data_IF_473239561691
#
_entry.id   IF_473239561691
#
_cell.length_a   1.000
_cell.length_b   1.000
_cell.length_c   1.000
_cell.angle_alpha   90.00
_cell.angle_beta   90.00
_cell.angle_gamma   90.00
#
_symmetry.space_group_name_H-M   'P 1'
#
loop_
_entity.id
_entity.type
_entity.pdbx_description
1 polymer ?
#
# COMPACT_ATOMS: atom_id res chain seq x y z
N UNK A 1 -17.03 32.85 -18.61
CA UNK A 1 -16.29 32.50 -20.12
C UNK A 1 -15.12 31.62 -19.89
N UNK A 2 -15.14 30.25 -19.92
CA UNK A 2 -14.00 29.17 -19.10
C UNK A 2 -14.06 28.23 -20.43
N UNK A 3 -13.38 27.78 -21.30
CA UNK A 3 -13.88 27.17 -23.00
C UNK A 3 -13.13 25.89 -22.39
N UNK A 4 -13.95 24.51 -22.67
CA UNK A 4 -13.29 23.71 -22.00
C UNK A 4 -12.80 23.44 -23.68
N UNK A 5 -11.55 22.54 -23.07
CA UNK A 5 -10.65 21.97 -24.62
C UNK A 5 -10.78 20.27 -24.28
N UNK A 6 -11.51 19.95 -25.28
CA UNK A 6 -11.94 18.68 -25.50
C UNK A 6 -10.28 17.89 -26.62
N UNK A 7 -10.06 16.61 -25.60
CA UNK A 7 -8.96 16.28 -26.19
C UNK A 7 -9.40 15.14 -27.39
N UNK A 8 -8.68 15.03 -28.62
CA UNK A 8 -9.16 14.33 -29.86
C UNK A 8 -9.04 12.75 -29.64
N UNK A 9 -9.88 11.72 -29.51
CA UNK A 9 -9.66 10.06 -29.85
C UNK A 9 -8.40 10.26 -30.94
N UNK A 10 -7.28 9.57 -30.77
CA UNK A 10 -6.69 9.19 -31.70
C UNK A 10 -6.63 7.47 -31.38
N UNK A 11 -7.39 6.88 -32.50
CA UNK A 11 -6.67 5.13 -32.35
C UNK A 11 -6.07 5.24 -33.24
N UNK A 12 -4.47 4.70 -32.67
CA UNK A 12 -3.82 3.89 -33.53
C UNK A 12 -4.14 2.21 -32.91
N UNK A 13 -3.49 1.15 -33.91
CA UNK A 13 -3.45 -0.32 -32.86
C UNK A 13 -1.83 -0.12 -33.04
N UNK A 14 -1.22 -0.87 -31.97
CA UNK A 14 -0.27 -1.34 -31.68
C UNK A 14 -0.55 -2.43 -30.60
N UNK A 15 0.84 -3.54 -30.27
CA UNK A 15 0.64 -4.24 -29.22
C UNK A 15 0.33 -3.82 -27.93
N UNK A 16 -0.67 -3.78 -27.43
CA UNK A 16 -0.96 -3.66 -26.38
C UNK A 16 0.25 -4.76 -25.10
N UNK A 17 1.22 -3.72 -24.47
CA UNK A 17 1.33 -4.01 -23.65
C UNK A 17 1.08 -3.79 -22.32
N UNK A 18 0.28 -4.81 -21.78
CA UNK A 18 -0.90 -5.04 -20.56
C UNK A 18 -0.35 -4.58 -19.36
N UNK A 19 -0.56 -2.96 -19.12
CA UNK A 19 -0.72 -2.48 -17.67
C UNK A 19 -1.32 -3.30 -16.45
N UNK A 20 -0.57 -4.00 -15.37
CA UNK A 20 -0.80 -4.63 -14.47
C UNK A 20 -1.77 -3.49 -14.23
N UNK A 21 -3.03 -3.37 -13.57
CA UNK A 21 -4.40 -2.54 -12.68
C UNK A 21 -3.50 -2.65 -11.50
N UNK A 22 -3.39 -1.71 -10.98
CA UNK A 22 -2.50 -1.26 -9.43
C UNK A 22 -3.92 -1.46 -8.09
N UNK A 23 -3.98 -2.01 -7.45
CA UNK A 23 -4.57 -3.03 -6.31
C UNK A 23 -4.63 -2.47 -4.59
N UNK A 24 -5.09 -1.70 -4.44
CA UNK A 24 -5.61 -1.35 -2.89
C UNK A 24 -5.75 -2.44 -1.75
N UNK A 25 -5.42 -1.51 -0.41
CA UNK A 25 -5.99 -2.57 0.49
C UNK A 25 -6.95 -2.42 1.72
N UNK A 26 -7.90 -2.93 2.24
CA UNK A 26 -8.57 -2.22 3.16
C UNK A 26 -8.78 -3.22 5.05
N UNK A 27 -8.92 -2.33 5.78
CA UNK A 27 -8.99 -3.14 7.36
C UNK A 27 -10.20 -3.00 7.93
N UNK A 28 -10.91 -3.42 8.54
CA UNK A 28 -12.04 -3.23 9.00
C UNK A 28 -11.96 -3.78 10.67
N UNK A 29 -13.05 -2.99 11.57
CA UNK A 29 -12.64 -2.71 12.47
C UNK A 29 -13.54 -3.23 13.93
N UNK A 30 -13.44 -3.55 14.81
CA UNK A 30 -13.70 -4.07 16.54
C UNK A 30 -14.70 -4.95 16.85
N UNK A 31 -13.77 -5.81 17.73
CA UNK A 31 -14.84 -6.52 18.40
C UNK A 31 -14.05 -6.92 19.98
N UNK A 32 -15.05 -7.22 21.12
CA UNK A 32 -14.71 -7.30 22.02
C UNK A 32 -14.27 -8.81 22.53
N UNK A 33 -13.36 -9.26 23.41
CA UNK A 33 -12.85 -10.02 23.65
C UNK A 33 -13.58 -11.68 23.42
N UNK A 34 -12.38 -12.41 23.38
CA UNK A 34 -11.78 -14.30 23.27
C UNK A 34 -12.47 -14.56 21.95
N UNK A 35 -11.55 -14.91 20.93
CA UNK A 35 -11.02 -15.62 20.05
C UNK A 35 -11.00 -16.99 20.47
N UNK A 36 -11.89 -17.78 20.80
CA UNK A 36 -11.96 -19.91 20.30
C UNK A 36 -11.96 -19.78 18.64
N UNK A 37 -11.45 -20.07 18.14
CA UNK A 37 -11.44 -20.97 16.86
C UNK A 37 -12.09 -21.55 17.08
N UNK A 38 -13.86 -21.57 16.17
CA UNK A 38 -14.61 -21.87 15.86
C UNK A 38 -15.50 -21.84 14.99
N UNK A 39 -15.21 -22.69 13.69
CA UNK A 39 -16.19 -22.78 12.52
C UNK A 39 -17.53 -22.27 12.40
N UNK A 40 -18.28 -20.56 12.42
CA UNK A 40 -19.60 -20.80 12.76
C UNK A 40 -19.69 -19.54 12.15
N UNK A 41 -20.45 -18.95 11.34
CA UNK A 41 -21.00 -18.30 10.67
C UNK A 41 -20.83 -16.65 10.46
N UNK A 42 -21.53 -16.36 9.18
CA UNK A 42 -21.28 -15.66 8.19
C UNK A 42 -21.45 -13.98 9.02
N UNK A 43 -21.47 -13.55 10.38
CA UNK A 43 -22.33 -12.18 11.13
C UNK A 43 -21.55 -12.32 12.40
N UNK A 44 -20.39 -12.24 12.51
CA UNK A 44 -19.48 -11.13 12.95
C UNK A 44 -19.10 -9.68 12.47
N UNK A 45 -19.44 -9.07 12.90
CA UNK A 45 -18.82 -8.18 12.51
C UNK A 45 -17.59 -7.36 13.28
N UNK A 46 -16.91 -7.71 13.23
CA UNK A 46 -15.65 -6.87 13.64
C UNK A 46 -14.94 -6.18 12.15
N UNK A 47 -13.94 -5.66 12.78
CA UNK A 47 -12.96 -4.86 11.57
C UNK A 47 -12.19 -5.78 10.60
N UNK A 48 -12.17 -5.37 9.70
CA UNK A 48 -11.60 -6.61 8.58
C UNK A 48 -10.46 -5.65 7.62
N UNK A 49 -9.83 -6.48 7.10
CA UNK A 49 -8.14 -5.77 6.46
C UNK A 49 -8.41 -6.42 5.64
N UNK A 50 -7.95 -5.66 4.32
CA UNK A 50 -7.71 -5.91 2.77
C UNK A 50 -7.00 -5.80 2.08
N UNK A 51 -6.19 -5.98 1.47
CA UNK A 51 -5.39 -6.24 0.05
C UNK A 51 -5.45 -7.01 -0.89
N UNK A 52 -4.52 -6.84 -1.73
CA UNK A 52 -4.88 -6.47 -3.13
C UNK A 52 -3.65 -7.52 -4.34
N UNK A 53 -3.30 -7.93 -4.94
CA UNK A 53 -2.60 -9.11 -5.63
C UNK A 53 -2.39 -8.76 -7.39
N UNK A 54 -1.37 -8.91 -8.11
CA UNK A 54 -0.58 -8.55 -9.02
C UNK A 54 -1.01 -10.30 -9.81
N UNK A 55 -0.68 -10.41 -10.97
CA UNK A 55 -1.27 -11.58 -12.33
C UNK A 55 0.06 -12.43 -11.60
N UNK A 56 -0.68 -13.97 -11.77
CA UNK A 56 0.08 -14.72 -11.33
C UNK A 56 -0.13 -15.69 -11.75
N UNK A 57 0.78 -17.47 -12.36
CA UNK A 57 0.37 -18.05 -13.34
C UNK A 57 -1.14 -19.30 -12.64
N UNK A 58 -0.61 -19.00 -11.34
CA UNK A 58 -1.51 -20.42 -10.84
C UNK A 58 -2.20 -19.66 -9.32
N UNK A 59 -3.30 -20.46 -8.78
CA UNK A 59 -3.79 -20.40 -7.24
C UNK A 59 -3.16 -20.50 -6.60
N UNK A 60 -2.09 -21.43 -6.54
CA UNK A 60 -0.89 -21.53 -5.68
C UNK A 60 0.01 -20.24 -5.53
N UNK A 61 0.16 -19.66 -6.27
CA UNK A 61 1.13 -18.52 -6.41
C UNK A 61 0.51 -17.24 -5.58
N UNK A 62 -0.55 -17.25 -5.55
CA UNK A 62 -1.66 -16.60 -4.14
C UNK A 62 -1.23 -16.96 -3.06
N UNK A 63 -1.46 -18.40 -2.63
CA UNK A 63 -1.32 -18.85 -1.29
C UNK A 63 -0.19 -18.17 -0.18
N UNK A 64 1.27 -18.13 -0.46
CA UNK A 64 2.12 -17.26 -0.09
C UNK A 64 1.74 -15.81 0.48
N UNK A 65 1.35 -14.97 -0.01
CA UNK A 65 0.51 -14.13 -0.22
C UNK A 65 -0.46 -14.01 1.31
N UNK A 66 -1.28 -14.50 0.93
CA UNK A 66 -2.83 -15.21 1.87
C UNK A 66 -2.31 -15.09 2.96
N UNK A 67 -1.19 -16.03 3.61
CA UNK A 67 -1.11 -16.39 4.54
C UNK A 67 0.16 -15.31 5.37
N UNK A 68 0.42 -14.73 4.37
CA UNK A 68 1.88 -13.39 4.90
C UNK A 68 0.40 -12.24 5.43
N UNK A 69 0.01 -12.05 4.72
CA UNK A 69 -1.01 -10.95 5.23
C UNK A 69 -2.60 -11.60 6.60
N UNK A 70 -2.64 -13.14 6.63
CA UNK A 70 -2.81 -13.38 7.86
C UNK A 70 -2.19 -13.59 8.45
N UNK A 71 -0.83 -14.01 8.33
CA UNK A 71 -0.23 -13.53 9.86
C UNK A 71 -0.04 -12.03 10.47
N UNK A 72 -0.25 -11.43 9.36
CA UNK A 72 -0.10 -9.76 9.54
C UNK A 72 -1.59 -8.94 10.12
N UNK A 73 -2.16 -10.15 10.29
CA UNK A 73 -3.90 -9.88 10.83
C UNK A 73 -4.95 -9.27 9.62
N UNK A 74 -4.37 -9.29 8.95
CA UNK A 74 -5.14 -9.11 7.61
C UNK A 74 -6.21 -9.49 6.98
N UNK A 75 -7.29 -9.84 7.10
CA UNK A 75 -8.82 -10.09 7.00
C UNK A 75 -9.25 -10.37 5.33
N UNK A 76 -9.00 -9.50 4.14
CA UNK A 76 -9.61 -9.70 3.10
C UNK A 76 -8.42 -8.87 2.22
N UNK A 77 -8.39 -9.49 0.79
CA UNK A 77 -7.54 -8.84 -0.63
C UNK A 77 -9.04 -8.07 -1.12
N UNK A 78 -8.76 -6.72 -1.18
CA UNK A 78 -9.37 -6.04 -2.79
C UNK A 78 -8.86 -6.69 -3.87
N UNK A 79 -9.76 -7.07 -4.81
CA UNK A 79 -9.22 -7.34 -6.09
C UNK A 79 -9.22 -6.16 -7.10
N UNK A 80 -8.42 -5.22 -7.39
CA UNK A 80 -8.91 -3.90 -8.28
C UNK A 80 -8.40 -4.55 -9.58
N UNK A 81 -9.06 -4.59 -10.44
CA UNK A 81 -9.82 -4.97 -11.61
C UNK A 81 -9.45 -3.99 -12.73
N UNK A 82 -9.00 -3.97 -14.25
CA UNK A 82 -9.45 -3.43 -15.26
C UNK A 82 -10.09 -4.22 -16.29
N UNK A 83 -10.65 -3.97 -17.81
CA UNK A 83 -11.08 -4.93 -18.64
C UNK A 83 -10.34 -5.75 -19.33
N UNK A 84 -9.14 -6.28 -18.96
CA UNK A 84 -7.79 -6.94 -19.46
C UNK A 84 -8.87 -8.45 -19.60
N UNK A 85 -8.31 -8.83 -21.10
CA UNK A 85 -8.71 -10.40 -21.43
C UNK A 85 -7.97 -11.25 -19.85
N UNK A 86 -7.25 -11.34 -18.79
CA UNK A 86 -6.61 -11.94 -18.04
C UNK A 86 -7.60 -12.15 -16.88
N UNK A 87 -8.19 -10.80 -16.77
CA UNK A 87 -8.78 -10.22 -15.66
C UNK A 87 -9.79 -11.50 -14.31
N UNK A 88 -10.38 -12.18 -15.55
CA UNK A 88 -11.17 -13.28 -14.86
C UNK A 88 -10.45 -14.66 -14.90
N UNK A 89 -9.71 -15.19 -15.48
CA UNK A 89 -8.19 -15.93 -14.73
C UNK A 89 -7.71 -15.54 -13.67
N UNK A 90 -7.13 -14.78 -13.48
CA UNK A 90 -6.82 -13.91 -12.22
C UNK A 90 -7.39 -14.22 -10.57
N UNK A 91 -9.35 -13.75 -11.25
CA UNK A 91 -10.10 -13.25 -10.44
C UNK A 91 -10.36 -14.82 -9.75
N UNK A 92 -10.43 -15.71 -11.08
CA UNK A 92 -10.53 -17.20 -10.43
C UNK A 92 -9.29 -17.79 -9.74
N UNK A 93 -8.21 -17.36 -9.86
CA UNK A 93 -7.17 -18.04 -9.08
C UNK A 93 -6.87 -17.48 -7.77
N UNK A 94 -7.35 -15.81 -7.43
CA UNK A 94 -7.12 -15.22 -6.50
C UNK A 94 -8.54 -16.01 -5.37
N UNK A 95 -9.72 -15.69 -5.93
CA UNK A 95 -10.77 -16.58 -5.30
C UNK A 95 -10.81 -17.90 -4.69
N UNK A 96 -10.26 -18.91 -5.47
CA UNK A 96 -9.83 -19.97 -5.25
C UNK A 96 -8.66 -20.14 -4.43
N UNK A 97 -7.51 -19.36 -4.40
CA UNK A 97 -6.66 -19.18 -2.91
C UNK A 97 -7.05 -18.97 -1.88
N UNK A 98 -8.01 -17.60 -1.91
CA UNK A 98 -8.50 -17.47 -0.71
C UNK A 98 -9.59 -18.16 -0.19
N UNK A 99 -10.09 -19.28 -0.90
CA UNK A 99 -11.21 -20.07 -0.25
C UNK A 99 -10.21 -21.12 0.54
N UNK A 100 -8.96 -21.58 -0.19
CA UNK A 100 -7.89 -22.64 0.56
C UNK A 100 -7.52 -22.25 1.27
N UNK A 101 -6.98 -20.83 1.72
CA UNK A 101 -6.25 -20.10 2.52
C UNK A 101 -6.88 -19.69 4.23
N UNK A 102 -8.47 -20.03 3.77
CA UNK A 102 -9.55 -19.15 4.44
C UNK A 102 -9.49 -17.79 4.87
N UNK A 103 -9.19 -17.18 3.75
CA UNK A 103 -9.33 -15.43 3.41
C UNK A 103 -10.06 -15.24 2.52
N UNK A 104 -11.16 -13.99 2.96
CA UNK A 104 -12.09 -13.06 2.27
C UNK A 104 -11.21 -12.44 0.89
N UNK A 105 -11.78 -12.32 -0.40
CA UNK A 105 -11.76 -11.40 -1.55
C UNK A 105 -13.11 -10.49 -1.95
N UNK A 106 -12.99 -9.48 -2.22
CA UNK A 106 -13.79 -8.49 -3.20
C UNK A 106 -13.22 -7.95 -4.19
N UNK A 107 -13.95 -7.68 -5.40
CA UNK A 107 -13.62 -7.17 -6.62
C UNK A 107 -14.15 -5.05 -6.25
N UNK A 108 -12.65 -4.77 -6.74
CA UNK A 108 -12.55 -3.01 -6.72
C UNK A 108 -12.52 -2.87 -8.30
N UNK A 109 -13.33 -1.93 -8.67
CA UNK A 109 -13.46 -1.88 -10.06
C UNK A 109 -12.43 -0.12 -10.53
N UNK A 110 -11.26 -0.33 -11.16
CA UNK A 110 -10.56 0.76 -11.69
C UNK A 110 -11.47 1.32 -12.90
N UNK A 111 -11.60 2.33 -12.40
CA UNK A 111 -12.28 3.04 -13.17
C UNK A 111 -11.40 4.22 -14.19
N UNK A 112 -10.05 4.02 -14.35
CA UNK A 112 -9.77 4.26 -15.37
C UNK A 112 -10.02 3.33 -16.63
N UNK A 113 -9.87 1.93 -16.32
CA UNK A 113 -10.52 1.07 -17.43
C UNK A 113 -11.88 0.91 -17.31
N UNK A 114 -12.46 0.94 -16.84
CA UNK A 114 -14.24 0.75 -16.65
C UNK A 114 -14.79 1.95 -17.00
N UNK A 115 -15.62 2.03 -17.82
CA UNK A 115 -16.57 3.60 -17.77
C UNK A 115 -17.75 3.49 -17.15
N UNK A 116 -18.00 4.62 -16.82
CA UNK A 116 -19.22 5.33 -15.85
C UNK A 116 -20.91 4.46 -16.31
N UNK A 117 -20.36 4.77 -17.55
CA UNK A 117 -21.86 4.00 -18.27
C UNK A 117 -22.11 1.84 -19.14
N UNK A 118 -21.27 1.46 -18.18
CA UNK A 118 -21.21 0.06 -17.89
C UNK A 118 -21.32 -0.48 -16.38
N UNK A 119 -22.02 0.40 -15.88
CA UNK A 119 -23.02 -0.34 -14.94
C UNK A 119 -23.41 -1.75 -14.93
N UNK A 120 -24.56 -1.69 -15.83
CA UNK A 120 -25.08 -3.21 -15.83
C UNK A 120 -23.64 -4.21 -16.30
N UNK A 121 -22.48 -4.06 -16.86
CA UNK A 121 -21.57 -4.67 -16.90
C UNK A 121 -20.48 -4.83 -15.58
N UNK A 122 -20.55 -3.86 -15.18
CA UNK A 122 -20.20 -4.05 -13.40
C UNK A 122 -21.10 -4.95 -12.72
N UNK A 123 -22.20 -4.66 -12.32
CA UNK A 123 -23.12 -5.39 -11.65
C UNK A 123 -23.24 -6.86 -11.91
N UNK A 124 -23.20 -7.19 -13.88
CA UNK A 124 -22.96 -8.78 -13.99
C UNK A 124 -21.56 -9.33 -13.58
N UNK A 125 -20.31 -8.56 -13.31
CA UNK A 125 -19.01 -8.85 -13.28
C UNK A 125 -19.35 -9.24 -11.53
N UNK A 126 -20.28 -8.85 -10.81
CA UNK A 126 -20.52 -8.90 -9.38
C UNK A 126 -21.05 -10.00 -9.34
N UNK A 127 -21.88 -10.35 -10.24
CA UNK A 127 -23.25 -11.56 -9.55
C UNK A 127 -22.27 -12.94 -9.92
N UNK A 128 -21.49 -12.92 -10.90
CA UNK A 128 -20.36 -14.10 -11.08
C UNK A 128 -19.62 -14.37 -9.60
N UNK A 129 -19.45 -13.70 -8.91
CA UNK A 129 -18.29 -14.05 -7.91
C UNK A 129 -19.47 -14.37 -6.65
N UNK A 130 -20.33 -13.49 -6.61
CA UNK A 130 -21.06 -12.86 -5.25
C UNK A 130 -21.04 -14.19 -4.15
N UNK A 131 -21.62 -15.49 -4.90
CA UNK A 131 -21.76 -16.35 -3.93
C UNK A 131 -20.25 -17.48 -3.92
N UNK A 132 -19.16 -17.29 -4.20
CA UNK A 132 -17.89 -18.06 -4.22
C UNK A 132 -17.89 -17.92 -2.74
N UNK A 133 -17.39 -19.00 -2.27
CA UNK A 133 -16.89 -18.75 -0.41
C UNK A 133 -16.03 -17.97 -0.03
N UNK A 134 -15.13 -17.93 -0.66
CA UNK A 134 -14.23 -16.55 -0.36
C UNK A 134 -15.03 -14.97 -0.05
N UNK A 135 -15.72 -14.77 -1.11
CA UNK A 135 -16.35 -13.38 -1.21
C UNK A 135 -16.36 -12.73 -0.10
N UNK A 136 -16.01 -11.29 0.23
CA UNK A 136 -16.03 -10.49 1.40
C UNK A 136 -17.45 -10.36 1.55
N UNK A 137 -18.38 -10.33 2.33
CA UNK A 137 -19.73 -10.13 2.73
C UNK A 137 -19.94 -9.32 4.26
N UNK A 138 -20.63 -8.17 4.35
CA UNK A 138 -20.72 -6.98 5.11
C UNK A 138 -21.95 -6.89 5.56
N UNK A 139 -22.61 -7.41 6.71
CA UNK A 139 -24.06 -6.71 6.71
C UNK A 139 -24.95 -7.59 5.54
N UNK A 140 -24.38 -9.07 5.48
CA UNK A 140 -24.97 -9.94 5.01
C UNK A 140 -24.85 -9.90 3.61
N UNK A 141 -24.60 -8.66 3.02
CA UNK A 141 -24.38 -8.10 1.70
C UNK A 141 -22.49 -8.31 0.95
N UNK A 142 -22.87 -8.31 -0.39
CA UNK A 142 -21.82 -8.58 -1.08
C UNK A 142 -20.66 -7.28 -1.16
N UNK A 143 -19.65 -7.28 -0.60
CA UNK A 143 -18.50 -6.21 -0.89
C UNK A 143 -18.40 -5.71 -1.94
N UNK A 144 -18.20 -4.68 -1.98
CA UNK A 144 -17.93 -4.04 -3.49
C UNK A 144 -17.09 -2.71 -3.30
N UNK A 145 -15.71 -2.32 -3.95
CA UNK A 145 -15.32 -1.06 -4.02
C UNK A 145 -15.05 -0.79 -5.91
N UNK A 146 -14.22 0.77 -5.55
CA UNK A 146 -13.82 1.12 -6.66
C UNK A 146 -12.87 2.08 -6.53
N UNK A 147 -11.80 2.34 -7.62
CA UNK A 147 -11.02 3.23 -7.59
C UNK A 147 -11.85 4.13 -8.59
N UNK A 148 -11.76 5.45 -8.21
CA UNK A 148 -12.99 6.68 -8.69
C UNK A 148 -14.24 6.08 -9.29
N UNK A 149 -14.60 6.67 -10.25
CA UNK A 149 -16.25 5.87 -10.60
C UNK A 149 -17.39 6.93 -10.35
N UNK A 150 -16.87 8.45 -10.28
CA UNK A 150 -17.82 9.55 -9.93
C UNK A 150 -18.88 9.36 -11.09
N UNK A 151 -20.10 9.40 -10.92
CA UNK A 151 -21.27 9.45 -11.91
C UNK A 151 -21.62 7.46 -12.41
N UNK A 152 -21.08 6.49 -12.04
CA UNK A 152 -22.10 5.56 -12.64
C UNK A 152 -23.15 5.38 -12.37
N UNK A 153 -23.90 4.94 -12.80
CA UNK A 153 -24.80 4.08 -12.72
C UNK A 153 -25.33 3.20 -11.33
N UNK A 154 -25.61 3.52 -10.02
CA UNK A 154 -25.33 2.94 -9.16
C UNK A 154 -26.83 1.94 -9.08
N UNK A 155 -27.82 2.03 -9.91
CA UNK A 155 -28.98 1.77 -9.55
C UNK A 155 -29.33 0.55 -10.88
N UNK A 156 -28.03 0.85 -11.99
CA UNK A 156 -28.02 -0.34 -12.84
C UNK A 156 -26.96 -1.20 -12.48
N UNK A 157 -25.70 -1.35 -11.34
CA UNK A 157 -24.98 -1.89 -10.90
C UNK A 157 -25.82 -3.04 -10.19
N UNK A 158 -26.82 -2.52 -9.15
CA UNK A 158 -27.39 -3.39 -8.22
C UNK A 158 -28.55 -4.41 -9.17
N UNK A 159 -29.11 -3.58 -9.77
CA UNK A 159 -29.90 -4.18 -10.69
C UNK A 159 -29.38 -5.63 -11.47
N UNK A 160 -28.06 -5.65 -11.67
CA UNK A 160 -27.76 -6.55 -12.36
C UNK A 160 -26.60 -7.45 -11.60
N UNK A 161 -26.31 -6.93 -11.11
CA UNK A 161 -25.65 -7.43 -9.38
C UNK A 161 -26.31 -9.27 -9.12
N UNK A 162 -27.08 -9.35 -9.33
CA UNK A 162 -28.41 -9.91 -8.80
C UNK A 162 -28.31 -10.34 -7.53
N UNK A 163 -27.66 -9.58 -6.55
CA UNK A 163 -27.51 -9.83 -5.23
C UNK A 163 -27.38 -8.63 -4.43
N UNK A 164 -27.79 -8.13 -3.29
CA UNK A 164 -27.29 -6.99 -2.57
C UNK A 164 -25.87 -7.01 -2.12
N UNK A 165 -25.76 -5.56 -2.47
CA UNK A 165 -24.11 -4.85 -2.10
C UNK A 165 -23.96 -4.12 -1.78
N UNK A 166 -23.11 -4.29 -1.11
CA UNK A 166 -22.55 -3.20 0.20
C UNK A 166 -21.48 -2.53 -1.06
N UNK A 167 -21.89 -1.20 -1.37
CA UNK A 167 -20.86 -0.55 -2.33
C UNK A 167 -20.13 0.45 -1.06
N UNK A 168 -18.99 0.41 -1.60
CA UNK A 168 -18.02 1.44 -0.88
C UNK A 168 -17.35 2.09 -1.70
N UNK A 169 -17.16 2.31 -2.59
CA UNK A 169 -16.34 2.91 -3.94
C UNK A 169 -15.27 4.39 -3.11
N UNK A 170 -14.50 4.66 -3.94
CA UNK A 170 -13.60 5.84 -3.78
C UNK A 170 -13.99 6.80 -4.60
N UNK A 171 -15.61 7.55 -4.68
CA UNK A 171 -16.20 8.66 -4.85
C UNK A 171 -15.27 9.82 -4.25
N UNK A 172 -15.33 10.99 -5.48
CA UNK A 172 -14.76 12.01 -4.79
C UNK A 172 -15.39 13.23 -3.82
N UNK A 173 -15.66 13.40 -2.80
CA UNK A 173 -16.74 14.62 -2.10
C UNK A 173 -16.87 15.73 -3.35
N UNK A 174 -18.43 16.06 -3.79
CA UNK A 174 -18.66 16.95 -4.00
C UNK A 174 -18.53 16.84 -5.64
N UNK A 175 -18.69 15.44 -5.56
CA UNK A 175 -18.61 14.89 -7.11
C UNK A 175 -19.74 13.76 -7.31
N UNK A 176 -19.03 12.46 -6.06
CA UNK A 176 -20.24 11.36 -6.60
C UNK A 176 -20.99 11.33 -5.37
N UNK A 177 -22.40 10.56 -6.21
CA UNK A 177 -23.15 10.57 -5.14
C UNK A 177 -23.27 9.88 -4.22
N UNK A 178 -23.04 10.38 -2.76
CA UNK A 178 -22.56 9.76 -1.29
C UNK A 178 -24.38 9.29 -1.08
N UNK A 179 -25.43 9.09 -1.42
CA UNK A 179 -26.65 9.01 -1.43
C UNK A 179 -27.29 7.86 -1.15
N UNK A 180 -26.80 6.68 -1.90
CA UNK A 180 -27.10 5.82 -2.26
C UNK A 180 -25.58 4.54 -1.99
N UNK A 181 -24.75 5.30 -1.48
CA UNK A 181 -23.46 4.20 -0.34
C UNK A 181 -23.61 3.80 0.38
N UNK A 182 -22.87 2.54 0.68
CA UNK A 182 -22.68 2.22 1.91
C UNK A 182 -21.99 2.36 2.91
N UNK A 183 -20.81 2.67 1.99
CA UNK A 183 -19.67 3.51 2.67
C UNK A 183 -18.84 4.09 1.66
N UNK A 184 -17.75 5.23 1.74
CA UNK A 184 -16.74 5.10 0.94
C UNK A 184 -15.47 5.17 1.38
N UNK A 185 -14.16 4.58 0.08
CA UNK A 185 -13.37 4.78 0.37
C UNK A 185 -12.56 5.97 0.10
N UNK A 186 -11.40 6.43 0.95
CA UNK A 186 -10.63 7.71 0.42
C UNK A 186 -9.50 6.94 0.23
N UNK A 187 -9.03 7.27 -1.16
CA UNK A 187 -8.07 6.42 -1.63
C UNK A 187 -6.32 7.06 -0.73
N UNK A 188 -6.54 8.42 -1.18
CA UNK A 188 -5.22 9.15 -0.98
C UNK A 188 -4.89 9.10 0.88
N UNK A 189 -3.33 8.31 0.58
CA UNK A 189 -3.17 8.16 2.05
C UNK A 189 -2.06 9.04 2.33
N UNK A 190 -1.72 9.72 1.85
CA UNK A 190 -0.56 10.84 1.83
C UNK A 190 -0.89 12.37 1.47
N UNK A 191 0.28 13.26 2.02
CA UNK A 191 -0.01 14.62 1.62
C UNK A 191 -0.13 14.85 0.75
N UNK A 192 -1.10 15.40 -0.22
CA UNK A 192 -1.60 16.11 -1.52
C UNK A 192 -1.89 17.10 -1.72
N UNK A 193 -2.12 17.63 -2.86
CA UNK A 193 -2.51 19.43 -3.44
C UNK A 193 -3.71 19.51 -3.42
N UNK A 194 -4.82 18.17 -2.91
CA UNK A 194 -6.53 17.92 -3.42
C UNK A 194 -6.41 17.76 -4.79
N UNK A 195 -5.28 16.88 -5.17
CA UNK A 195 -5.86 15.84 -6.14
C UNK A 195 -5.07 14.74 -6.20
N UNK A 196 -5.02 13.72 -7.18
CA UNK A 196 -3.86 13.29 -7.18
C UNK A 196 -3.11 13.21 -7.83
N UNK A 197 -2.65 14.71 -8.09
CA UNK A 197 -1.14 14.83 -8.39
C UNK A 197 0.05 15.03 -7.07
N UNK A 198 0.92 15.81 -7.51
CA UNK A 198 2.29 15.42 -6.34
C UNK A 198 1.84 16.97 -5.69
N UNK A 199 1.94 17.12 -4.65
CA UNK A 199 1.64 18.40 -4.31
C UNK A 199 2.96 19.54 -4.02
N UNK A 200 2.34 20.92 -4.42
CA UNK A 200 3.13 21.71 -4.71
C UNK A 200 3.61 22.25 -3.24
N UNK A 201 4.82 22.91 -2.97
CA UNK A 201 5.45 23.71 -1.69
C UNK A 201 4.01 24.20 -1.62
N UNK A 202 4.14 24.20 0.09
CA UNK A 202 2.93 25.20 1.20
C UNK A 202 1.60 25.04 0.69
N UNK A 203 1.48 24.07 -0.41
CA UNK A 203 -0.39 23.79 -0.67
C UNK A 203 -0.72 21.95 -0.29
N UNK A 204 0.24 21.54 0.48
CA UNK A 204 0.08 20.03 0.93
C UNK A 204 -1.23 20.05 2.13
N UNK A 205 -2.12 19.48 1.67
CA UNK A 205 -3.09 19.00 2.51
C UNK A 205 -2.82 17.66 2.90
N UNK A 206 -3.02 17.62 4.42
CA UNK A 206 -2.68 16.33 5.13
C UNK A 206 -3.68 15.22 4.60
N UNK A 207 -3.56 13.85 5.04
CA UNK A 207 -4.60 12.79 5.27
C UNK A 207 -5.59 13.25 5.70
N UNK A 208 -5.40 13.91 7.10
CA UNK A 208 -6.84 14.00 8.01
C UNK A 208 -7.71 14.78 7.36
N UNK A 209 -7.57 15.71 6.18
CA UNK A 209 -8.00 16.82 5.78
C UNK A 209 -9.01 15.88 5.07
N UNK A 210 -8.67 15.16 3.80
CA UNK A 210 -8.69 14.54 2.75
C UNK A 210 -9.73 13.87 3.97
N UNK A 211 -9.16 13.20 4.97
CA UNK A 211 -10.52 11.92 5.75
C UNK A 211 -11.94 12.78 6.04
N UNK A 212 -11.57 13.94 6.86
CA UNK A 212 -12.59 14.65 6.89
C UNK A 212 -13.51 15.35 6.04
N UNK A 213 -13.01 15.17 4.63
CA UNK A 213 -14.31 15.67 3.48
C UNK A 213 -15.18 14.45 2.91
N UNK A 214 -14.45 12.70 3.22
CA UNK A 214 -14.86 11.78 3.04
C UNK A 214 -15.93 11.71 4.25
N UNK A 215 -15.59 11.86 5.55
CA UNK A 215 -17.26 11.89 6.55
C UNK A 215 -17.95 12.66 6.45
N UNK A 216 -17.54 13.77 6.04
CA UNK A 216 -18.51 15.01 5.66
C UNK A 216 -19.83 14.69 4.61
N UNK A 217 -19.06 14.13 3.67
CA UNK A 217 -20.04 13.83 2.62
C UNK A 217 -20.49 12.35 2.41
N UNK A 218 -20.07 11.17 3.71
CA UNK A 218 -20.85 10.38 4.03
C UNK A 218 -21.94 10.39 5.32
N UNK A 219 -22.15 12.03 5.36
CA UNK A 219 -23.15 12.48 6.57
C UNK A 219 -23.11 10.83 7.79
N UNK A 220 -22.10 10.63 8.32
CA UNK A 220 -22.69 8.92 9.16
C UNK A 220 -22.65 8.13 9.03
N UNK A 221 -22.45 7.47 7.40
CA UNK A 221 -22.20 6.15 7.12
C UNK A 221 -20.64 6.19 7.40
N UNK A 222 -20.53 4.86 6.96
CA UNK A 222 -19.33 4.02 7.30
C UNK A 222 -17.89 4.65 6.41
N UNK A 223 -17.47 5.12 6.98
CA UNK A 223 -15.94 5.53 6.29
C UNK A 223 -14.46 4.07 6.34
N UNK A 224 -14.16 4.22 5.05
CA UNK A 224 -12.68 3.89 4.85
C UNK A 224 -11.59 4.19 4.66
N UNK A 225 -10.99 4.29 5.83
CA UNK A 225 -9.55 4.87 6.32
C UNK A 225 -8.23 4.59 5.36
N UNK A 226 -7.90 4.82 4.18
CA UNK A 226 -6.68 4.44 3.82
C UNK A 226 -4.98 5.00 4.78
N UNK A 227 -4.33 3.76 4.55
CA UNK A 227 -3.05 3.80 5.20
C UNK A 227 -1.80 3.52 4.45
N UNK A 228 -1.16 4.35 3.87
CA UNK A 228 -0.17 3.91 2.69
C UNK A 228 1.50 4.55 3.54
N UNK A 229 2.36 3.74 3.51
CA UNK A 229 3.83 3.31 3.66
C UNK A 229 4.26 5.12 3.25
N UNK A 230 4.05 4.86 2.31
CA UNK A 230 5.08 5.19 0.79
C UNK A 230 4.95 6.34 -0.24
N UNK A 231 4.47 7.29 -1.14
CA UNK A 231 5.00 7.12 -2.54
C UNK A 231 5.99 8.10 -3.21
N UNK A 232 6.20 7.20 -4.36
CA UNK A 232 7.08 7.44 -5.54
C UNK A 232 6.96 6.66 -6.61
N UNK A 233 6.47 7.26 -7.53
CA UNK A 233 6.61 6.88 -8.82
C UNK A 233 7.42 7.54 -10.02
N UNK A 234 8.05 6.51 -11.16
CA UNK A 234 8.69 7.07 -12.22
C UNK A 234 8.32 6.21 -13.12
N UNK A 235 7.47 6.93 -14.16
CA UNK A 235 6.87 6.24 -15.55
C UNK A 235 7.06 7.32 -16.34
N UNK A 236 8.43 6.68 -17.45
CA UNK A 236 8.93 7.90 -18.69
C UNK A 236 7.83 8.14 -19.75
N UNK A 237 8.72 9.08 -20.21
CA UNK A 237 7.61 9.57 -21.76
C UNK A 237 7.40 8.14 -22.85
N UNK A 238 7.82 7.62 -22.42
CA UNK A 238 7.29 6.13 -23.76
C UNK A 238 6.07 4.98 -23.44
N UNK A 239 5.86 6.07 -21.96
CA UNK A 239 4.23 5.17 -21.90
C UNK A 239 3.02 6.24 -21.29
N UNK A 240 2.09 6.22 -22.34
CA UNK A 240 0.89 7.08 -21.53
C UNK A 240 0.34 7.85 -20.55
N UNK A 241 0.88 7.11 -19.30
CA UNK A 241 0.73 7.61 -18.43
C UNK A 241 2.15 8.39 -17.17
N UNK A 242 2.81 8.56 -18.20
CA UNK A 242 3.98 9.73 -17.88
C UNK A 242 3.71 9.99 -16.31
N UNK A 243 4.43 9.76 -15.36
CA UNK A 243 4.21 10.67 -14.14
C UNK A 243 5.84 10.12 -13.65
N UNK A 244 6.16 11.46 -12.84
CA UNK A 244 7.67 11.61 -12.34
C UNK A 244 7.37 12.27 -10.46
N UNK A 245 6.85 11.84 -10.14
CA UNK A 245 6.08 12.32 -8.54
C UNK A 245 6.92 11.49 -7.20
N UNK A 246 6.77 12.28 -6.30
CA UNK A 246 7.29 12.03 -4.93
C UNK A 246 5.84 12.45 -3.96
N UNK A 247 5.70 12.07 -2.95
CA UNK A 247 4.98 12.28 -2.12
C UNK A 247 5.31 12.41 -0.42
N UNK A 248 5.47 13.78 0.35
CA UNK A 248 5.98 13.30 1.75
C UNK A 248 6.05 12.35 2.55
N UNK A 249 6.71 11.56 2.83
CA UNK A 249 6.10 10.23 3.18
C UNK A 249 6.84 10.11 4.72
N UNK A 250 8.47 10.01 5.25
CA UNK A 250 9.22 10.11 6.00
C UNK A 250 8.40 8.99 7.15
N UNK A 251 7.83 9.58 8.18
CA UNK A 251 7.30 8.89 9.41
C UNK A 251 5.75 8.63 8.93
N UNK A 252 5.14 8.71 7.70
CA UNK A 252 3.62 9.02 7.45
C UNK A 252 2.84 7.35 7.65
N UNK A 253 4.09 6.70 7.54
CA UNK A 253 2.91 4.72 7.84
C UNK A 253 3.05 4.84 9.21
N UNK A 254 3.72 5.12 10.19
CA UNK A 254 3.94 5.72 11.70
C UNK A 254 2.56 6.56 12.12
N UNK A 255 2.71 7.96 12.07
CA UNK A 255 1.42 8.75 11.80
C UNK A 255 0.43 8.51 11.93
N UNK A 256 0.25 7.79 10.12
CA UNK A 256 -0.91 7.36 10.23
C UNK A 256 -1.76 6.11 10.92
N UNK A 257 -0.76 5.35 11.07
CA UNK A 257 -1.46 4.58 12.51
C UNK A 257 -1.89 4.85 13.58
N UNK A 258 -1.22 5.86 13.88
CA UNK A 258 -1.57 6.45 15.36
C UNK A 258 -3.03 7.12 15.60
N UNK A 259 -2.96 7.99 14.07
CA UNK A 259 -4.76 8.32 13.51
C UNK A 259 -5.79 6.98 13.58
N UNK A 260 -5.25 5.89 13.22
CA UNK A 260 -6.35 5.24 12.74
C UNK A 260 -6.54 4.69 14.15
N UNK A 261 -6.14 4.60 15.06
CA UNK A 261 -6.12 4.09 16.34
C UNK A 261 -6.86 4.83 16.82
N UNK A 262 -6.34 6.43 16.68
CA UNK A 262 -7.20 7.42 17.30
C UNK A 262 -8.82 7.59 17.42
N UNK A 263 -9.18 7.34 15.85
CA UNK A 263 -10.23 7.99 15.20
C UNK A 263 -11.24 6.64 15.07
N UNK A 264 -10.64 5.36 15.39
CA UNK A 264 -11.24 3.72 15.41
C UNK A 264 -12.01 3.74 14.27
N UNK A 265 -11.97 4.52 12.70
CA UNK A 265 -12.66 3.96 11.92
C UNK A 265 -13.33 2.32 11.44
N UNK A 266 -14.43 2.56 11.14
CA UNK A 266 -15.20 0.85 10.66
C UNK A 266 -14.44 0.29 9.72
N UNK A 267 -13.63 0.11 8.81
CA UNK A 267 -12.76 0.00 8.27
C UNK A 267 -11.45 1.08 7.37
N UNK A 268 -10.23 -0.27 7.63
CA UNK A 268 -9.27 0.76 7.19
C UNK A 268 -8.85 0.02 5.95
N UNK A 269 -7.79 0.70 4.97
CA UNK A 269 -7.55 0.07 3.33
C UNK A 269 -5.75 0.42 3.65
N UNK A 270 -4.83 -0.67 3.58
CA UNK A 270 -3.82 -0.29 3.33
C UNK A 270 -3.61 -0.38 1.80
N UNK A 271 -2.90 0.52 1.43
CA UNK A 271 -2.11 0.80 -0.18
C UNK A 271 -0.96 0.79 -0.18
N UNK A 272 0.01 -0.15 -0.57
CA UNK A 272 -0.82 -1.38 -1.06
C UNK A 272 -0.18 -2.54 -0.54
N UNK A 273 -0.39 -3.60 -1.45
CA UNK A 273 0.15 -5.08 -1.12
C UNK A 273 1.80 -5.02 -2.05
N UNK A 274 1.29 -4.62 -3.42
CA UNK A 274 1.99 -5.02 -4.44
C UNK A 274 2.37 -3.46 -5.58
N UNK A 275 1.77 -2.68 -5.29
CA UNK A 275 2.00 -1.47 -5.99
C UNK A 275 3.27 -1.00 -6.34
N UNK A 276 4.09 -2.08 -7.14
CA UNK A 276 6.05 -1.69 -6.87
C UNK A 276 5.41 -0.51 -8.16
N UNK A 277 4.94 -0.48 -8.51
CA UNK A 277 4.69 1.34 -9.77
C UNK A 277 4.90 2.66 -9.02
N UNK A 278 4.55 2.10 -7.86
CA UNK A 278 3.84 3.53 -7.06
C UNK A 278 4.79 3.51 -5.70
N UNK A 279 5.60 2.16 -5.50
CA UNK A 279 6.83 2.15 -4.46
C UNK A 279 5.95 2.43 -3.11
N UNK A 280 4.71 2.36 -3.01
CA UNK A 280 3.51 1.76 -1.73
C UNK A 280 3.61 0.48 -1.14
N UNK A 281 4.09 -0.48 -1.68
CA UNK A 281 3.68 -2.09 -1.67
C UNK A 281 4.44 -1.91 0.10
N UNK A 282 4.03 -3.13 0.97
CA UNK A 282 4.16 -3.68 1.93
C UNK A 282 4.53 -5.05 1.92
N UNK A 283 3.99 -5.89 0.67
CA UNK A 283 4.03 -7.27 0.25
C UNK A 283 5.56 -7.44 -0.02
N UNK A 284 5.97 -8.75 0.09
CA UNK A 284 7.28 -8.93 -0.42
C UNK A 284 7.29 -9.34 -2.22
N UNK A 285 8.75 -8.57 -2.51
CA UNK A 285 9.34 -8.56 -3.42
C UNK A 285 10.02 -9.96 -4.31
N UNK A 286 9.82 -11.45 -3.41
CA UNK A 286 9.69 -12.13 -3.66
C UNK A 286 8.81 -13.02 -4.25
N UNK A 287 7.93 -12.51 -4.22
CA UNK A 287 6.22 -13.23 -4.86
C UNK A 287 6.64 -12.76 -6.59
N UNK A 288 6.24 -14.07 -7.47
CA UNK A 288 5.87 -13.89 -8.91
C UNK A 288 4.96 -13.17 -9.44
N UNK A 289 5.53 -11.77 -10.01
CA UNK A 289 4.65 -11.08 -10.58
C UNK A 289 4.83 -10.81 -11.69
N UNK A 290 4.48 -9.30 -12.63
CA UNK A 290 4.52 -9.60 -13.97
C UNK A 290 5.07 -7.88 -13.61
N UNK A 291 6.11 -7.80 -14.59
CA UNK A 291 6.50 -6.06 -14.28
C UNK A 291 6.55 -5.27 -15.04
N UNK A 292 5.68 -4.11 -14.62
CA UNK A 292 5.16 -2.85 -15.45
C UNK A 292 6.34 -1.75 -15.79
N UNK A 293 7.62 -2.19 -15.56
CA UNK A 293 8.89 -1.19 -15.52
C UNK A 293 9.37 -0.72 -14.03
N UNK A 294 8.46 -1.17 -13.15
CA UNK A 294 9.24 -0.88 -11.82
C UNK A 294 10.27 -1.83 -11.01
N UNK A 295 10.45 -2.50 -11.25
CA UNK A 295 11.48 -2.85 -11.25
C UNK A 295 12.98 -2.31 -10.98
N UNK A 296 13.05 -1.47 -11.74
CA UNK A 296 14.42 -0.40 -11.65
C UNK A 296 14.23 0.56 -9.98
N UNK A 297 13.19 0.59 -9.38
CA UNK A 297 13.26 0.93 -8.64
C UNK A 297 12.53 0.42 -7.38
N UNK A 298 12.19 -1.10 -7.24
CA UNK A 298 12.10 -1.50 -6.51
C UNK A 298 12.96 -3.04 -5.80
N UNK A 299 13.79 -3.35 -7.01
CA UNK A 299 15.12 -4.18 -6.71
C UNK A 299 15.68 -4.00 -5.77
N UNK A 300 16.07 -4.55 -4.68
CA UNK A 300 16.42 -4.51 -3.39
C UNK A 300 16.14 -3.09 -2.50
N UNK A 301 15.13 -2.63 -2.59
CA UNK A 301 13.95 -2.15 -1.65
C UNK A 301 13.23 -2.69 -1.01
N UNK A 302 12.94 -3.90 0.18
CA UNK A 302 12.62 -4.87 0.66
C UNK A 302 11.34 -3.40 1.97
N UNK A 303 10.69 -3.78 1.62
CA UNK A 303 9.38 -3.00 2.48
C UNK A 303 8.64 -3.75 3.89
N UNK A 304 9.17 -5.35 4.11
CA UNK A 304 8.86 -6.03 5.23
C UNK A 304 9.04 -5.47 6.51
N UNK A 305 9.99 -4.37 6.72
CA UNK A 305 9.58 -4.04 7.77
C UNK A 305 8.52 -2.58 7.89
N UNK A 306 7.60 -2.56 7.23
CA UNK A 306 6.61 -1.89 7.74
C UNK A 306 5.42 -2.71 8.06
N UNK A 307 5.70 -4.10 7.01
CA UNK A 307 4.42 -4.83 7.30
C UNK A 307 4.83 -5.51 9.07
N UNK A 308 5.93 -5.46 9.25
CA UNK A 308 5.77 -5.76 10.41
C UNK A 308 5.75 -5.46 11.79
N UNK A 309 6.05 -3.53 11.25
CA UNK A 309 5.29 -2.28 12.11
C UNK A 309 3.84 -2.33 12.03
N UNK A 310 3.42 -2.53 11.16
CA UNK A 310 1.85 -2.86 10.97
C UNK A 310 1.27 -3.83 11.90
N UNK A 311 1.71 -5.09 12.30
CA UNK A 311 1.23 -6.22 12.95
C UNK A 311 0.66 -5.55 14.69
N UNK A 312 1.62 -4.97 14.98
CA UNK A 312 1.12 -4.84 16.75
C UNK A 312 -0.57 -3.52 16.44
N UNK A 313 -0.36 -2.46 15.46
CA UNK A 313 -1.05 -1.72 15.36
C UNK A 313 -2.44 -2.87 14.72
N UNK A 314 -2.31 -3.09 13.51
CA UNK A 314 -3.45 -4.34 13.50
C UNK A 314 -4.33 -4.58 14.37
N UNK A 315 -3.54 -5.07 15.49
CA UNK A 315 -3.65 -6.15 16.31
C UNK A 315 -4.57 -5.30 17.26
N UNK A 316 -4.06 -4.05 18.01
CA UNK A 316 -4.63 -3.09 18.36
C UNK A 316 -5.74 -2.72 18.33
N UNK A 317 -6.24 -2.03 16.57
CA UNK A 317 -7.29 -1.76 16.12
C UNK A 317 -8.13 -2.47 16.17
N UNK A 318 -7.93 -4.00 15.99
CA UNK A 318 -9.15 -5.08 16.22
C UNK A 318 -9.59 -5.46 17.26
N UNK A 319 -8.79 -5.56 18.21
CA UNK A 319 -8.92 -4.92 19.17
C UNK A 319 -9.81 -3.72 20.64
N UNK A 320 -9.78 -2.71 19.46
CA UNK A 320 -10.47 -1.31 19.78
C UNK A 320 -9.65 -1.00 21.02
N UNK A 321 -8.11 -1.13 20.64
CA UNK A 321 -7.22 -0.80 21.94
C UNK A 321 -6.63 0.70 21.22
N UNK A 322 -6.01 1.65 22.24
CA UNK A 322 -5.24 3.00 21.39
C UNK A 322 -3.75 2.43 21.77
N UNK A 323 -3.27 1.17 22.40
CA UNK A 323 -2.08 1.25 22.76
C UNK A 323 -1.31 -0.30 22.15
N UNK A 324 -0.77 -0.27 21.21
CA UNK A 324 -0.10 -1.04 20.07
C UNK A 324 0.79 -1.96 20.68
N UNK A 325 1.91 -1.11 21.75
CA UNK A 325 2.67 -1.98 22.48
C UNK A 325 2.43 -3.27 23.05
N UNK A 326 1.09 -3.43 23.52
CA UNK A 326 0.24 -4.22 24.62
C UNK A 326 0.25 -5.92 23.25
N UNK A 327 0.39 -5.78 21.81
CA UNK A 327 0.59 -6.99 20.78
C UNK A 327 1.69 -6.43 20.42
N UNK A 328 2.79 -6.60 20.69
CA UNK A 328 4.10 -6.50 20.18
C UNK A 328 4.67 -8.18 20.86
N UNK A 329 4.75 -8.55 19.90
CA UNK A 329 5.15 -10.32 20.35
C UNK A 329 7.04 -10.37 20.46
N UNK A 330 7.93 -9.04 19.02
CA UNK A 330 8.59 -9.44 19.21
C UNK A 330 8.93 -7.83 19.48
N UNK A 331 10.53 -7.18 19.93
CA UNK A 331 10.52 -6.00 19.83
C UNK A 331 11.66 -5.83 18.64
N UNK A 332 11.42 -4.60 18.13
CA UNK A 332 11.75 -4.43 17.13
C UNK A 332 12.40 -2.87 16.80
N UNK A 333 13.66 -2.30 16.22
CA UNK A 333 13.68 -1.30 15.52
C UNK A 333 13.64 -1.13 14.09
N UNK A 334 12.38 -0.41 13.37
CA UNK A 334 12.69 -0.38 12.16
C UNK A 334 12.82 1.01 11.30
N UNK A 335 13.56 0.84 10.62
CA UNK A 335 14.19 2.34 10.03
C UNK A 335 14.07 1.94 7.86
N UNK A 336 13.70 3.92 7.51
CA UNK A 336 13.96 3.68 6.39
C UNK A 336 14.11 4.85 6.12
N UNK A 337 15.05 5.32 4.68
CA UNK A 337 14.93 6.12 4.25
C UNK A 337 15.23 6.36 3.03
N UNK A 338 14.73 7.40 2.29
CA UNK A 338 14.87 7.64 0.70
C UNK A 338 16.41 8.78 0.55
N UNK A 339 16.73 8.16 -0.88
CA UNK A 339 17.87 8.74 -0.95
C UNK A 339 17.86 10.57 -1.16
N UNK A 340 19.37 10.77 -1.06
CA UNK A 340 19.65 12.13 -1.36
C UNK A 340 19.30 12.48 -2.43
N UNK A 341 18.85 14.11 -2.61
CA UNK A 341 18.27 14.31 -3.78
C UNK A 341 19.35 15.32 -4.86
N UNK A 342 20.28 14.64 -5.48
CA UNK A 342 21.48 14.72 -5.92
C UNK A 342 21.06 14.86 -7.71
N UNK A 343 20.05 13.94 -8.03
CA UNK A 343 19.77 14.68 -9.81
C UNK A 343 18.19 14.21 -9.55
N UNK A 344 17.47 14.59 -10.96
CA UNK A 344 16.41 13.95 -11.30
C UNK A 344 15.27 14.84 -10.36
N UNK A 345 14.94 15.57 -10.12
CA UNK A 345 14.17 15.94 -9.20
C UNK A 345 12.77 15.75 -9.56
N UNK A 346 12.16 14.60 -8.94
CA UNK A 346 10.48 14.70 -9.30
C UNK A 346 9.58 15.45 -8.90
N UNK A 347 8.28 15.62 -9.22
CA UNK A 347 7.50 16.68 -8.50
C UNK A 347 7.18 16.29 -6.92
N UNK A 348 7.05 17.02 -5.98
CA UNK A 348 6.85 16.69 -5.02
C UNK A 348 8.14 16.66 -4.31
N UNK A 349 9.30 16.57 -4.76
CA UNK A 349 10.53 16.48 -3.94
C UNK A 349 10.91 17.70 -2.87
N UNK A 350 10.36 19.04 -3.04
CA UNK A 350 10.57 20.22 -2.07
C UNK A 350 9.81 19.90 -0.95
N UNK A 351 9.39 18.70 -0.71
CA UNK A 351 8.30 18.44 0.40
C UNK A 351 8.62 17.29 1.22
N UNK A 352 10.15 16.93 0.87
CA UNK A 352 11.10 15.83 1.03
C UNK A 352 11.79 16.42 2.21
N UNK A 353 12.37 15.51 3.03
CA UNK A 353 13.28 15.66 4.05
C UNK A 353 15.06 14.46 3.93
N UNK A 354 15.77 15.27 4.08
CA UNK A 354 16.77 14.20 3.92
C UNK A 354 17.71 13.78 5.23
N UNK A 355 16.46 12.61 5.96
CA UNK A 355 16.42 11.92 7.07
C UNK A 355 16.73 10.74 7.17
N UNK A 356 16.79 9.90 7.91
CA UNK A 356 16.91 8.53 8.40
C UNK A 356 15.82 8.28 9.36
N UNK A 357 14.56 7.95 9.24
CA UNK A 357 13.61 7.76 10.03
C UNK A 357 13.60 6.39 10.66
N UNK A 358 13.09 6.30 11.94
CA UNK A 358 13.31 5.28 12.87
C UNK A 358 12.14 5.21 13.83
N UNK A 359 11.84 3.52 14.07
CA UNK A 359 10.32 3.65 14.86
C UNK A 359 10.89 2.52 15.67
N UNK A 360 11.13 2.85 16.84
CA UNK A 360 11.55 2.08 18.00
C UNK A 360 10.19 1.39 18.57
N UNK A 361 10.35 0.05 18.24
CA UNK A 361 9.08 -0.93 19.31
C UNK A 361 9.98 -1.88 20.32
N UNK A 362 9.76 -1.22 21.22
CA UNK A 362 10.89 -1.46 22.84
C UNK A 362 9.30 -1.66 23.62
N UNK A 363 9.70 -2.90 24.30
CA UNK A 363 9.24 -3.66 25.67
C UNK A 363 9.83 -2.68 26.55
N UNK A 364 10.95 -2.56 27.05
CA UNK A 364 11.73 -1.97 28.06
C UNK A 364 12.94 -0.92 27.63
N UNK A 365 13.60 -0.17 28.42
CA UNK A 365 13.98 0.76 27.76
C UNK A 365 15.38 0.58 26.84
N UNK A 366 16.02 1.28 26.15
CA UNK A 366 17.49 0.74 25.35
C UNK A 366 17.47 2.17 25.10
N UNK A 367 18.91 2.55 24.96
CA UNK A 367 19.84 3.34 24.34
C UNK A 367 20.10 2.80 22.70
N UNK A 368 19.71 3.77 21.86
CA UNK A 368 19.52 3.76 20.34
C UNK A 368 21.09 4.77 20.10
N UNK A 369 21.64 4.07 19.19
CA UNK A 369 23.04 4.65 18.28
C UNK A 369 22.63 4.71 17.02
N UNK A 370 22.96 5.40 16.62
CA UNK A 370 22.69 5.74 15.05
C UNK A 370 23.52 6.00 14.09
N UNK A 371 24.44 5.89 12.84
CA UNK A 371 25.54 6.50 12.26
C UNK A 371 24.39 6.30 10.94
N UNK A 372 24.60 7.69 10.13
CA UNK A 372 24.43 7.44 8.93
C UNK A 372 25.05 8.62 7.93
N UNK A 373 26.28 7.77 7.31
CA UNK A 373 27.24 8.01 6.97
C UNK A 373 28.55 8.76 8.13
N UNK A 374 28.27 9.94 7.65
CA UNK A 374 29.29 11.39 8.78
C UNK A 374 28.75 11.36 9.96
N UNK A 375 27.39 11.44 10.18
CA UNK A 375 26.13 11.75 10.87
C UNK A 375 25.80 10.66 11.48
N UNK A 376 26.09 11.21 13.06
CA UNK A 376 25.86 10.35 13.87
C UNK A 376 25.21 10.79 15.17
N UNK A 377 24.10 10.07 15.84
CA UNK A 377 23.47 10.10 16.53
C UNK A 377 23.33 9.21 18.34
N UNK A 378 23.13 9.32 19.35
CA UNK A 378 22.33 8.14 20.46
C UNK A 378 21.28 8.62 21.05
N UNK A 379 20.08 8.34 21.42
CA UNK A 379 18.91 8.67 22.13
C UNK A 379 19.24 7.31 22.97
N UNK A 380 17.83 7.82 24.41
CA UNK A 380 16.93 6.97 25.01
C UNK A 380 15.60 6.49 24.77
N UNK A 381 15.76 5.41 24.18
CA UNK A 381 14.39 5.50 23.58
C UNK A 381 13.33 4.92 25.06
N UNK A 382 12.18 5.08 24.74
CA UNK A 382 11.62 4.89 25.95
C UNK A 382 11.07 3.11 25.45
N UNK A 383 10.50 2.53 26.90
CA UNK A 383 9.22 1.68 26.28
C UNK A 383 7.91 2.48 25.63
N UNK A 384 7.52 1.38 24.74
CA UNK A 384 6.60 1.61 23.93
C UNK A 384 7.23 1.30 22.47
N UNK A 385 6.16 2.24 21.35
CA UNK A 385 6.47 2.31 20.08
C UNK A 385 6.79 4.07 19.72
N UNK A 386 7.97 4.24 19.59
CA UNK A 386 8.13 6.01 19.26
C UNK A 386 8.62 6.14 18.00
N UNK A 387 8.89 7.14 17.58
CA UNK A 387 9.58 7.92 15.87
C UNK A 387 10.65 8.54 16.52
N UNK A 388 11.65 8.43 15.89
CA UNK A 388 12.61 9.74 15.96
C UNK A 388 12.98 9.77 14.38
N UNK A 389 14.22 10.74 13.88
CA UNK A 389 14.79 10.60 13.05
C UNK A 389 16.35 11.30 12.81
N UNK A 390 17.29 11.04 11.96
CA UNK A 390 18.36 11.91 12.11
C UNK A 390 18.65 12.60 10.74
N UNK A 391 19.48 13.20 10.30
CA UNK A 391 20.08 13.96 9.71
C UNK A 391 20.42 12.70 8.79
N UNK A 392 20.46 12.04 7.32
CA UNK A 392 20.91 11.46 6.45
C UNK A 392 22.20 11.99 6.25
N UNK A 393 23.21 10.78 6.29
CA UNK A 393 24.48 10.93 5.41
C UNK A 393 24.94 10.33 4.23
N UNK A 394 25.24 10.47 3.56
CA UNK A 394 26.13 9.86 2.17
C UNK A 394 27.08 8.89 2.86
N UNK A 395 26.66 7.20 2.36
CA UNK A 395 27.80 5.97 3.07
C UNK A 395 26.84 5.02 3.81
N UNK A 396 27.90 4.44 4.73
CA UNK A 396 27.43 3.46 5.68
C UNK A 396 26.55 3.77 6.62
N UNK A 397 25.22 2.59 6.89
CA UNK A 397 24.56 3.07 7.52
C UNK A 397 24.71 1.90 8.95
N UNK A 398 24.22 2.67 9.89
CA UNK A 398 24.60 1.67 11.05
C UNK A 398 23.53 1.84 12.38
N UNK A 399 23.01 1.10 13.12
CA UNK A 399 22.00 0.93 13.81
C UNK A 399 22.44 0.10 15.24
N UNK A 400 22.24 0.31 16.11
CA UNK A 400 22.58 -0.38 17.59
C UNK A 400 21.61 0.18 19.16
N UNK A 401 21.21 -1.29 19.29
CA UNK A 401 20.74 -1.17 20.38
C UNK A 401 20.96 -1.44 21.79
N UNK A 402 21.16 -0.95 22.79
CA UNK A 402 22.16 -1.22 24.03
C UNK A 402 21.23 -1.26 25.36
N UNK A 403 21.23 -2.02 26.21
CA UNK A 403 20.76 -1.84 27.81
C UNK A 403 21.56 -2.49 28.37
N UNK A 404 21.83 -1.67 29.49
CA UNK A 404 22.73 -1.76 30.87
C UNK A 404 24.32 -2.44 30.48
N UNK A 405 24.36 -1.20 29.43
CA UNK A 405 26.01 -1.58 28.42
C UNK A 405 26.39 -2.47 27.62
N UNK A 406 25.07 -3.55 27.71
CA UNK A 406 25.31 -4.70 26.19
C UNK A 406 24.83 -4.15 25.36
N UNK A 407 25.47 -4.56 24.08
CA UNK A 407 24.50 -4.43 22.99
C UNK A 407 23.60 -5.87 22.60
N UNK A 408 22.34 -5.36 22.76
CA UNK A 408 20.94 -6.55 23.05
C UNK A 408 21.16 -6.79 21.21
N UNK A 409 20.99 -5.85 20.28
CA UNK A 409 21.06 -6.45 18.57
C UNK A 409 21.84 -4.99 18.07
N UNK A 410 22.51 -5.41 17.03
CA UNK A 410 23.27 -4.21 16.03
C UNK A 410 23.40 -4.66 14.68
N UNK A 411 23.38 -3.68 13.95
CA UNK A 411 23.52 -3.91 12.66
C UNK A 411 24.51 -3.04 12.05
N UNK A 412 25.65 -3.62 11.57
CA UNK A 412 26.66 -2.74 10.92
C UNK A 412 27.00 -2.76 9.73
N UNK A 413 26.91 -1.79 9.09
CA UNK A 413 27.13 -2.20 7.36
C UNK A 413 26.23 -3.63 6.70
N UNK A 414 24.75 -2.75 6.42
CA UNK A 414 23.96 -3.74 6.07
C UNK A 414 24.80 -3.20 4.54
N UNK A 415 25.58 -4.62 3.92
CA UNK A 415 26.42 -4.37 2.58
C UNK A 415 25.40 -4.34 1.00
N UNK A 416 24.38 -4.19 0.98
CA UNK A 416 23.77 -4.00 0.39
C UNK A 416 22.78 -2.97 -0.37
N UNK A 417 22.70 -1.53 0.98
CA UNK A 417 21.72 -0.15 0.94
C UNK A 417 22.56 0.96 1.34
N UNK A 418 23.86 0.81 0.93
CA UNK A 418 24.80 2.43 1.90
C UNK A 418 23.90 3.56 1.01
N UNK A 419 23.41 4.73 1.91
CA UNK A 419 23.35 5.82 0.94
C UNK A 419 24.04 6.64 0.37
N UNK A 420 23.73 6.78 -0.79
CA UNK A 420 24.81 7.00 -2.07
C UNK A 420 24.32 8.43 -2.99
N UNK A 421 25.15 9.28 -3.58
CA UNK A 421 24.90 10.64 -3.78
C UNK A 421 24.94 10.29 -5.63
N UNK A 422 25.19 9.17 -6.11
CA UNK A 422 25.03 8.90 -7.28
C UNK A 422 23.58 8.27 -8.33
N UNK A 423 24.19 8.78 -8.97
CA UNK A 423 22.76 8.34 -10.03
C UNK A 423 22.56 7.77 -11.42
N UNK A 424 23.29 6.76 -11.58
CA UNK A 424 23.28 6.34 -12.09
C UNK A 424 22.03 6.01 -13.81
N UNK A 425 21.26 6.66 -13.60
CA UNK A 425 20.37 6.66 -14.62
C UNK A 425 20.05 7.74 -15.05
N UNK A 426 21.06 9.52 -14.37
CA UNK A 426 20.42 10.63 -14.16
C UNK A 426 19.36 11.01 -13.60
N UNK A 427 18.46 9.86 -12.73
CA UNK A 427 17.13 9.69 -11.95
C UNK A 427 17.51 8.95 -10.65
N UNK A 428 17.92 10.16 -9.69
CA UNK A 428 17.67 9.41 -8.23
C UNK A 428 16.16 8.18 -7.94
N UNK A 429 16.76 6.83 -7.30
CA UNK A 429 15.64 6.33 -6.80
C UNK A 429 15.06 6.40 -5.36
N UNK A 430 13.48 7.23 -5.50
CA UNK A 430 12.56 7.49 -4.16
C UNK A 430 12.27 6.82 -3.66
N UNK A 431 12.45 5.65 -4.31
CA UNK A 431 11.65 4.26 -3.48
C UNK A 431 12.41 4.65 -2.13
N UNK A 432 11.67 4.09 -0.77
CA UNK A 432 12.29 3.77 0.47
C UNK A 432 12.82 2.38 0.78
N UNK A 433 14.05 2.23 1.23
CA UNK A 433 14.75 1.22 1.38
C UNK A 433 14.05 0.92 3.17
N UNK A 434 13.70 -0.20 3.46
CA UNK A 434 13.29 -0.52 4.57
C UNK A 434 13.82 -1.42 5.16
N UNK A 435 14.40 -1.63 6.74
CA UNK A 435 15.31 -2.30 6.92
C UNK A 435 14.16 -2.61 8.69
N UNK A 436 15.19 -3.98 9.32
CA UNK A 436 14.45 -4.20 10.78
C UNK A 436 15.96 -3.98 11.68
N UNK A 437 15.79 -4.07 13.02
CA UNK A 437 16.72 -5.13 14.05
C UNK A 437 15.47 -5.01 14.90
N UNK A 438 16.03 -6.59 14.81
CA UNK A 438 17.08 -7.45 14.80
C UNK A 438 16.96 -7.72 12.72
N UNK A 439 17.52 -8.12 11.93
CA UNK A 439 17.40 -7.91 10.78
C UNK A 439 16.72 -9.47 10.44
N UNK A 440 15.95 -8.97 9.85
CA UNK A 440 15.05 -10.57 9.10
C UNK A 440 15.98 -11.50 8.66
N UNK A 441 15.67 -12.74 8.95
CA UNK A 441 16.65 -13.11 8.55
C UNK A 441 16.93 -14.15 6.49
N UNK A 442 15.60 -13.33 6.31
CA UNK A 442 15.27 -13.70 4.55
C UNK A 442 15.25 -12.31 4.16
N UNK A 443 15.81 -12.29 3.17
CA UNK A 443 15.57 -10.88 2.31
C UNK A 443 14.48 -11.89 1.19
N UNK A 444 13.68 -10.57 0.82
CA UNK A 444 12.60 -10.87 0.01
C UNK A 444 13.56 -10.72 -1.15
N UNK A 445 13.80 -11.77 -2.30
CA UNK A 445 14.36 -11.32 -3.65
C UNK A 445 13.26 -11.77 -4.38
N UNK A 446 12.92 -10.78 -5.74
CA UNK A 446 12.58 -11.05 -6.47
C UNK A 446 12.44 -12.32 -7.23
N UNK A 447 11.88 -13.46 -7.48
CA UNK A 447 12.26 -14.47 -8.29
C UNK A 447 12.89 -14.69 -9.60
N UNK A 448 13.33 -15.47 -10.39
CA UNK A 448 14.00 -15.12 -11.61
C UNK A 448 13.28 -15.22 -12.77
N UNK A 449 12.00 -15.87 -12.53
CA UNK A 449 11.19 -15.44 -13.71
C UNK A 449 10.66 -14.23 -13.57
N UNK A 450 10.07 -13.54 -12.09
CA UNK A 450 9.85 -11.80 -12.43
C UNK A 450 11.21 -10.88 -12.49
N UNK A 451 12.53 -11.23 -12.55
CA UNK A 451 13.90 -10.70 -12.91
C UNK A 451 13.78 -10.92 -14.82
N UNK A 452 13.36 -11.86 -15.11
CA UNK A 452 12.95 -11.82 -16.38
C UNK A 452 12.46 -10.76 -17.17
N UNK A 453 11.02 -11.01 -16.77
CA UNK A 453 10.26 -9.93 -17.00
C UNK A 453 10.55 -8.60 -17.07
N UNK A 454 11.27 -8.23 -16.04
CA UNK A 454 11.37 -6.78 -15.01
C UNK A 454 12.56 -5.99 -16.35
N UNK A 455 13.58 -6.76 -17.21
CA UNK A 455 14.15 -6.06 -18.31
C UNK A 455 13.31 -5.70 -18.96
N UNK A 456 12.17 -5.75 -19.62
CA UNK A 456 11.03 -5.45 -20.39
C UNK A 456 10.23 -3.89 -20.08
N UNK A 457 10.03 -3.64 -18.87
CA UNK A 457 9.78 -1.99 -18.90
C UNK A 457 10.49 -1.34 -18.97
N UNK A 458 9.46 0.11 -18.58
CA UNK A 458 10.26 1.40 -19.12
C UNK A 458 11.80 1.64 -19.36
N UNK A 459 11.56 1.82 -20.38
CA UNK A 459 12.83 2.28 -21.46
C UNK A 459 13.24 3.74 -20.71
N UNK A 460 14.16 3.74 -19.98
CA UNK A 460 14.58 4.56 -19.64
C UNK A 460 16.30 3.96 -19.93
N UNK A 461 17.14 4.80 -20.85
CA UNK A 461 18.22 4.74 -21.16
C UNK A 461 19.39 4.99 -19.82
N UNK A 462 19.20 3.66 -19.34
CA UNK A 462 20.11 3.56 -18.44
C UNK A 462 20.93 2.46 -18.75
N UNK A 463 22.26 2.67 -18.37
CA UNK A 463 23.08 0.86 -19.01
C UNK A 463 23.06 0.00 -18.04
N UNK A 464 22.29 -1.09 -18.39
CA UNK A 464 22.29 -2.17 -17.76
C UNK A 464 22.96 -2.69 -17.21
N UNK A 465 24.63 -2.66 -17.22
CA UNK A 465 25.27 -2.74 -16.46
C UNK A 465 25.56 -2.51 -14.91
N UNK A 466 24.69 -1.62 -14.83
CA UNK A 466 25.33 -0.70 -13.40
C UNK A 466 24.06 -1.46 -11.97
N UNK A 467 23.12 -1.84 -12.58
CA UNK A 467 21.96 -2.47 -11.26
C UNK A 467 22.63 -3.98 -11.11
N UNK A 468 23.59 -4.78 -11.20
CA UNK A 468 24.05 -5.79 -11.22
C UNK A 468 25.34 -5.94 -10.21
N UNK A 469 25.21 -6.09 -9.13
CA UNK A 469 26.43 -6.72 -8.02
C UNK A 469 27.31 -5.31 -7.48
N UNK A 470 26.85 -5.12 -6.71
CA UNK A 470 27.33 -4.46 -5.46
C UNK A 470 26.48 -5.24 -4.23
#
# INVERSE_FOLDING_TARGET
>A
MLTHASIPNFMLPGPIVALLGHIPFIIASSLPTEYTATASSDDNYGNKLIGIVSNRQSASDYGDDMKRAQYAGIDAFALNIGTDSYTDTQLGFAYQSAANNGMKVFISFDFNWWQTSQGNAVGAKIAQYANLPAQLKVDGKVFVSSFAGDGVDIAAIRAAADSDIYFAPNFHPGRGDFSNLQAALNWIAWGNNGSNGSPTPNKQLVVADSDNAYKTALNGKPYIASVSPWFSTHFGGDVSYTKNWVFPSGLLWYNRWREILATSPRFVELLTWNDYGESHYIGPLSSPHVDDGASKWVMGMPHNGWLDMAKPFIAAYKAGSKLPIRFLDEEKLVYCWSGNFVCGRPDGADNMTDEVFIVTMLKTPATVHVQSGREAETYDAKPGMWSHSVPMGVGRQSFKVVRDGKTVDSLCGIGRRDITDTCPCGIYNFNAYVGTLPAEASVDRLQPAGLALLSQGLQIACPTSTLGAR
#
